data_IF_727319631020
#
_entry.id   IF_727319631020
#
_cell.length_a   1.000
_cell.length_b   1.000
_cell.length_c   1.000
_cell.angle_alpha   90.00
_cell.angle_beta   90.00
_cell.angle_gamma   90.00
#
_symmetry.space_group_name_H-M   'P 1'
#
loop_
_entity.id
_entity.type
_entity.pdbx_description
1 polymer ?
#
# COMPACT_ATOMS: atom_id res chain seq x y z
N UNK A 1 3.22 -44.05 -15.74
CA UNK A 1 1.64 -43.32 -14.80
C UNK A 1 2.28 -41.75 -14.69
N UNK A 2 2.74 -40.55 -16.10
CA UNK A 2 3.19 -39.29 -15.94
C UNK A 2 2.65 -38.70 -14.19
N UNK A 3 2.80 -38.58 -13.34
CA UNK A 3 2.32 -38.08 -11.80
C UNK A 3 2.56 -36.70 -12.34
N UNK A 4 1.68 -36.10 -13.16
CA UNK A 4 1.09 -34.41 -12.86
C UNK A 4 1.33 -33.88 -12.08
N UNK A 5 2.85 -33.03 -11.32
CA UNK A 5 3.34 -32.23 -10.38
C UNK A 5 2.46 -31.06 -10.27
N UNK A 6 1.65 -30.71 -9.34
CA UNK A 6 0.80 -29.40 -9.45
C UNK A 6 2.13 -28.47 -9.49
N UNK A 7 2.05 -27.69 -10.52
CA UNK A 7 3.26 -26.98 -10.19
C UNK A 7 2.86 -25.84 -8.78
N UNK A 8 3.45 -25.48 -8.19
CA UNK A 8 3.44 -24.67 -7.07
C UNK A 8 3.70 -22.83 -7.35
N UNK A 9 2.18 -22.30 -7.32
CA UNK A 9 2.49 -20.75 -7.07
C UNK A 9 4.07 -20.10 -7.37
N UNK A 10 3.99 -19.60 -8.83
CA UNK A 10 5.22 -18.84 -8.37
C UNK A 10 5.12 -17.74 -8.55
N UNK A 11 4.02 -17.15 -8.21
CA UNK A 11 4.34 -15.45 -8.53
C UNK A 11 5.05 -15.03 -7.15
N UNK A 12 4.58 -15.11 -6.21
CA UNK A 12 5.66 -14.69 -5.01
C UNK A 12 7.27 -14.62 -5.54
N UNK A 13 7.66 -15.89 -5.69
CA UNK A 13 8.73 -15.71 -6.79
C UNK A 13 9.30 -14.74 -7.95
N UNK A 14 8.29 -14.93 -8.96
CA UNK A 14 8.42 -13.84 -9.79
C UNK A 14 8.55 -12.40 -9.31
N UNK A 15 7.98 -11.89 -8.03
CA UNK A 15 7.41 -10.48 -7.81
C UNK A 15 8.83 -10.74 -6.69
N UNK A 16 9.45 -11.29 -6.29
CA UNK A 16 10.15 -11.01 -5.15
C UNK A 16 11.68 -10.84 -6.00
N UNK A 17 11.86 -11.68 -6.91
CA UNK A 17 12.97 -11.59 -8.27
C UNK A 17 12.67 -10.03 -8.71
N UNK A 18 11.52 -9.58 -8.94
CA UNK A 18 11.30 -8.25 -9.53
C UNK A 18 12.17 -7.33 -8.75
N UNK A 19 11.25 -7.18 -7.89
CA UNK A 19 11.75 -6.69 -6.41
C UNK A 19 13.51 -6.29 -6.27
N UNK A 20 14.06 -7.45 -6.24
CA UNK A 20 15.29 -7.92 -5.91
C UNK A 20 16.16 -7.10 -6.91
N UNK A 21 15.68 -7.25 -8.22
CA UNK A 21 16.42 -6.63 -9.45
C UNK A 21 16.19 -5.72 -9.72
N UNK A 22 15.05 -4.86 -9.16
CA UNK A 22 14.76 -3.32 -8.88
C UNK A 22 16.07 -2.74 -7.75
N UNK A 23 16.22 -3.40 -6.80
CA UNK A 23 17.05 -2.63 -5.95
C UNK A 23 18.27 -2.82 -6.07
N UNK A 24 18.96 -3.97 -6.46
CA UNK A 24 20.28 -4.10 -6.90
C UNK A 24 20.49 -3.12 -8.07
N UNK A 25 19.82 -3.02 -9.02
CA UNK A 25 19.98 -1.67 -10.06
C UNK A 25 19.89 -0.30 -9.38
N UNK A 26 19.01 -0.18 -8.63
CA UNK A 26 18.94 0.89 -7.82
C UNK A 26 20.95 1.65 -7.13
N UNK A 27 21.17 0.58 -5.88
CA UNK A 27 22.28 0.37 -5.37
C UNK A 27 23.49 0.50 -6.58
N UNK A 28 23.37 -0.59 -7.92
CA UNK A 28 24.56 -0.22 -8.89
C UNK A 28 24.25 1.71 -9.09
N UNK A 29 23.18 2.01 -10.05
CA UNK A 29 22.80 3.58 -10.28
C UNK A 29 23.54 4.41 -9.44
N UNK A 30 23.44 4.20 -7.84
CA UNK A 30 24.19 4.91 -6.88
C UNK A 30 25.32 5.28 -6.41
N UNK A 31 25.88 3.65 -6.64
CA UNK A 31 27.47 3.53 -7.19
C UNK A 31 28.19 3.92 -8.38
N UNK A 32 27.48 4.10 -9.29
CA UNK A 32 27.58 4.97 -10.54
C UNK A 32 27.66 6.37 -10.36
N UNK A 33 27.06 6.70 -9.50
CA UNK A 33 26.78 8.41 -9.27
C UNK A 33 27.79 8.82 -8.93
N UNK A 34 28.13 7.89 -7.51
CA UNK A 34 29.54 8.09 -6.47
C UNK A 34 30.78 7.95 -7.26
N UNK A 35 30.95 7.32 -8.33
CA UNK A 35 31.94 7.44 -9.23
C UNK A 35 31.86 8.35 -10.50
N UNK A 36 31.37 9.20 -10.18
CA UNK A 36 31.27 10.06 -11.11
C UNK A 36 30.76 10.45 -12.86
N UNK A 37 30.64 8.87 -12.72
CA UNK A 37 30.02 8.29 -13.83
C UNK A 37 28.36 8.84 -14.41
N UNK A 38 28.41 10.12 -15.66
CA UNK A 38 27.20 10.42 -15.70
C UNK A 38 26.83 10.45 -16.76
N UNK A 39 27.92 9.76 -17.70
CA UNK A 39 27.86 10.01 -19.47
C UNK A 39 26.82 8.35 -19.72
N UNK A 40 25.39 8.90 -20.72
CA UNK A 40 24.32 7.76 -20.69
C UNK A 40 24.85 6.63 -21.65
N UNK A 41 26.26 7.10 -22.22
CA UNK A 41 26.79 5.91 -23.55
C UNK A 41 27.45 4.80 -22.21
N UNK A 42 28.61 5.32 -21.55
CA UNK A 42 29.28 4.53 -20.42
C UNK A 42 27.98 3.75 -19.91
N UNK A 43 27.10 4.10 -19.16
CA UNK A 43 26.04 3.47 -18.49
C UNK A 43 25.33 2.06 -19.19
N UNK A 44 25.31 2.23 -20.69
CA UNK A 44 24.82 1.32 -21.35
C UNK A 44 25.69 -0.18 -21.11
N UNK A 45 27.07 0.74 -21.69
CA UNK A 45 28.08 -0.52 -21.71
C UNK A 45 28.57 -0.92 -20.44
N UNK A 46 28.75 -0.42 -19.64
CA UNK A 46 29.05 -0.68 -17.58
C UNK A 46 27.74 -1.89 -17.59
N UNK A 47 26.21 -1.91 -18.39
CA UNK A 47 25.30 -2.40 -17.64
C UNK A 47 25.76 -3.71 -18.61
N UNK A 48 25.66 -3.71 -19.60
CA UNK A 48 26.15 -5.34 -20.03
C UNK A 48 26.89 -6.27 -20.10
N UNK A 49 28.20 -5.35 -19.04
CA UNK A 49 29.29 -6.02 -18.78
C UNK A 49 29.40 -6.20 -17.31
N UNK A 50 28.89 -5.89 -16.60
CA UNK A 50 28.61 -6.13 -15.18
C UNK A 50 27.21 -6.78 -14.75
N UNK A 51 26.69 -7.80 -14.41
CA UNK A 51 25.23 -8.47 -14.43
C UNK A 51 25.46 -7.70 -12.93
N UNK A 52 24.29 -7.03 -12.24
CA UNK A 52 24.16 -6.83 -10.70
C UNK A 52 24.31 -7.39 -10.09
N UNK A 53 25.45 -7.92 -8.76
CA UNK A 53 25.41 -8.53 -7.74
C UNK A 53 24.10 -8.45 -6.85
N UNK A 54 24.01 -9.31 -6.71
CA UNK A 54 22.81 -9.44 -5.66
C UNK A 54 23.68 -9.72 -4.45
N UNK A 55 23.57 -8.76 -3.17
CA UNK A 55 23.93 -8.99 -1.99
C UNK A 55 23.44 -9.60 -1.00
N UNK A 56 23.39 -10.62 0.13
CA UNK A 56 22.84 -10.51 0.83
C UNK A 56 22.18 -9.66 1.59
N UNK A 57 22.90 -8.57 1.69
CA UNK A 57 22.12 -7.52 2.38
C UNK A 57 20.94 -6.55 1.50
N UNK A 58 21.08 -6.72 0.06
CA UNK A 58 19.73 -6.03 -0.63
C UNK A 58 18.79 -7.29 -0.57
N UNK A 59 18.97 -8.80 -0.45
CA UNK A 59 18.41 -9.47 -0.25
C UNK A 59 17.42 -9.24 1.39
N UNK A 60 18.25 -9.41 2.19
CA UNK A 60 17.36 -9.01 3.80
C UNK A 60 16.70 -7.64 3.80
N UNK A 61 17.81 -6.69 3.55
CA UNK A 61 16.81 -5.50 2.92
C UNK A 61 15.14 -5.44 1.83
N UNK A 62 15.07 -6.01 0.80
CA UNK A 62 13.63 -6.34 0.04
C UNK A 62 12.81 -7.27 1.03
N UNK A 63 13.01 -8.28 1.72
CA UNK A 63 12.74 -8.73 2.41
C UNK A 63 11.95 -8.53 3.55
N UNK A 64 13.07 -7.75 4.66
CA UNK A 64 12.00 -6.73 5.50
C UNK A 64 11.07 -5.60 4.98
N UNK A 65 11.57 -5.63 3.71
CA UNK A 65 10.56 -4.35 3.08
C UNK A 65 9.13 -4.80 2.84
N UNK A 66 9.44 -5.71 1.95
CA UNK A 66 8.15 -6.00 0.95
C UNK A 66 7.55 -6.89 1.56
N UNK A 67 8.13 -7.66 2.49
CA UNK A 67 7.60 -9.16 2.62
C UNK A 67 6.77 -8.73 4.67
N UNK A 68 7.56 -7.92 5.21
CA UNK A 68 6.98 -7.98 6.12
C UNK A 68 6.61 -6.09 6.88
N UNK A 69 7.00 -5.05 6.19
CA UNK A 69 6.47 -3.76 6.32
C UNK A 69 5.23 -3.62 5.71
N UNK A 70 5.61 -4.05 4.06
CA UNK A 70 4.54 -3.32 3.65
C UNK A 70 3.40 -4.20 3.60
N UNK A 71 2.49 -5.37 3.81
CA UNK A 71 1.22 -6.02 4.85
C UNK A 71 1.20 -5.40 5.93
N UNK A 72 2.60 -5.15 6.88
CA UNK A 72 2.18 -4.63 8.41
C UNK A 72 1.07 -3.14 8.10
N UNK A 73 1.84 -2.20 7.08
CA UNK A 73 1.56 -0.74 6.35
C UNK A 73 0.11 -0.79 6.16
N UNK A 74 -0.38 -2.22 5.32
CA UNK A 74 -1.57 -2.03 4.34
C UNK A 74 -2.94 -2.27 5.69
N UNK A 75 -2.40 -3.52 6.27
CA UNK A 75 -3.39 -4.07 7.82
C UNK A 75 -3.17 -2.42 8.34
N UNK A 76 -2.59 -1.76 8.77
CA UNK A 76 -2.57 -0.96 9.75
C UNK A 76 -2.99 0.28 9.56
N UNK A 77 -2.86 0.42 7.85
CA UNK A 77 -3.81 1.60 7.09
C UNK A 77 -4.79 1.62 7.48
N UNK A 78 -5.67 0.28 6.61
CA UNK A 78 -7.24 -0.21 7.07
C UNK A 78 -7.44 -0.40 7.97
N UNK A 79 -7.20 -0.84 9.12
CA UNK A 79 -7.70 -0.62 10.12
C UNK A 79 -7.67 0.85 10.65
N UNK A 80 -6.54 1.66 10.59
CA UNK A 80 -6.97 2.88 10.98
C UNK A 80 -8.08 3.70 10.11
N UNK A 81 -8.26 3.53 8.96
CA UNK A 81 -9.18 4.41 8.27
C UNK A 81 -10.85 3.57 8.72
N UNK A 82 -11.14 2.32 8.70
CA UNK A 82 -11.95 2.08 9.73
C UNK A 82 -12.09 2.59 11.16
N UNK A 83 -10.92 3.18 11.62
CA UNK A 83 -11.46 3.40 13.66
C UNK A 83 -11.91 4.56 12.92
N UNK A 84 -10.97 5.73 12.19
CA UNK A 84 -11.73 7.27 11.89
C UNK A 84 -13.24 7.32 11.56
N UNK A 85 -13.79 6.10 10.44
CA UNK A 85 -14.91 6.10 9.67
C UNK A 85 -16.10 6.48 10.97
N UNK A 86 -16.21 5.11 11.87
CA UNK A 86 -17.09 5.46 13.00
C UNK A 86 -17.67 6.64 13.71
N UNK A 87 -16.59 7.69 13.92
CA UNK A 87 -16.88 8.65 14.80
C UNK A 87 -17.25 9.52 13.40
N UNK A 88 -16.92 9.54 12.21
CA UNK A 88 -17.49 10.20 10.91
C UNK A 88 -18.60 10.02 10.58
N UNK A 89 -19.26 8.93 10.78
CA UNK A 89 -20.51 8.45 10.05
C UNK A 89 -21.65 8.78 10.93
N UNK A 90 -20.98 8.78 12.58
CA UNK A 90 -21.73 9.04 13.60
C UNK A 90 -22.47 10.77 13.69
N UNK A 91 -21.25 11.34 12.80
CA UNK A 91 -21.68 12.87 12.58
C UNK A 91 -22.71 12.76 11.25
N UNK A 92 -22.36 12.12 10.35
CA UNK A 92 -23.01 12.35 9.25
C UNK A 92 -24.70 11.95 9.20
N UNK A 93 -24.50 11.07 10.19
CA UNK A 93 -26.29 10.68 10.37
C UNK A 93 -26.93 11.27 11.64
N UNK A 94 -25.99 12.41 12.38
CA UNK A 94 -26.42 13.35 13.24
C UNK A 94 -26.99 14.60 12.69
N UNK A 95 -26.13 14.81 11.85
CA UNK A 95 -26.64 15.93 10.71
C UNK A 95 -27.36 15.46 9.58
N UNK A 96 -27.93 14.61 9.16
CA UNK A 96 -28.64 13.95 8.06
C UNK A 96 -30.16 13.87 9.16
N UNK A 97 -30.20 13.36 10.68
CA UNK A 97 -31.05 13.62 11.24
C UNK A 97 -31.91 15.30 11.87
N UNK A 98 -30.65 16.11 11.85
CA UNK A 98 -31.06 17.76 12.18
C UNK A 98 -31.74 18.35 10.96
N UNK A 99 -31.03 17.86 9.68
CA UNK A 99 -31.84 18.29 7.91
C UNK A 99 -33.00 17.98 8.43
N UNK A 100 -33.23 16.40 8.62
CA UNK A 100 -34.31 16.13 8.06
C UNK A 100 -35.58 16.69 9.15
N UNK A 101 -35.72 16.97 10.72
CA UNK A 101 -36.32 17.54 11.42
C UNK A 101 -36.29 18.55 11.04
N UNK A 102 -35.51 19.54 10.53
CA UNK A 102 -35.73 20.78 10.11
C UNK A 102 -36.64 21.00 8.71
N UNK A 103 -36.56 20.24 7.71
CA UNK A 103 -37.01 20.03 6.74
C UNK A 103 -38.68 19.48 7.16
N UNK A 104 -39.19 18.76 7.71
CA UNK A 104 -40.29 17.82 8.44
C UNK A 104 -40.69 19.36 9.05
N UNK A 105 -40.04 20.10 9.89
CA UNK A 105 -40.96 21.48 11.02
C UNK A 105 -41.24 22.43 9.84
N UNK A 106 -40.61 22.58 8.63
CA UNK A 106 -40.92 23.70 7.89
C UNK A 106 -41.93 23.58 6.61
N UNK A 107 -42.23 22.06 6.54
CA UNK A 107 -43.31 21.32 5.83
C UNK A 107 -44.19 21.12 6.41
N UNK A 108 -44.43 20.42 7.65
CA UNK A 108 -46.06 20.13 8.31
C UNK A 108 -46.43 20.71 9.41
N UNK A 109 -45.13 21.63 9.75
CA UNK A 109 -45.62 22.62 10.74
C UNK A 109 -45.49 21.79 12.35
N UNK A 110 -45.16 20.81 12.42
CA UNK A 110 -45.06 19.64 13.26
C UNK A 110 -43.97 18.92 14.00
N UNK A 111 -43.65 19.12 14.76
CA UNK A 111 -42.24 18.20 15.65
C UNK A 111 -42.69 16.64 15.69
N UNK A 112 -42.40 15.95 14.48
CA UNK A 112 -42.79 14.36 14.63
C UNK A 112 -41.70 13.23 14.97
N UNK A 113 -40.51 14.52 15.17
CA UNK A 113 -39.13 13.51 16.10
C UNK A 113 -39.01 13.76 17.27
N UNK A 114 -39.33 12.45 17.81
CA UNK A 114 -39.59 12.40 19.16
C UNK A 114 -38.85 12.30 19.96
N UNK A 115 -37.90 13.00 20.66
CA UNK A 115 -36.50 13.16 21.33
C UNK A 115 -36.58 11.52 22.26
N UNK A 116 -35.11 10.74 21.63
CA UNK A 116 -34.77 10.07 22.26
C UNK A 116 -34.04 10.31 23.80
N UNK A 117 -34.98 9.55 24.57
CA UNK A 117 -34.58 9.96 26.35
C UNK A 117 -33.16 9.13 26.14
N UNK A 118 -31.74 9.35 26.54
CA UNK A 118 -30.96 8.95 26.94
C UNK A 118 -31.28 8.83 28.18
N UNK A 119 -30.73 6.89 28.43
CA UNK A 119 -30.60 6.44 29.74
C UNK A 119 -29.54 6.04 29.83
#
# INVERSE_FOLDING_TARGET
MNASYAVPDTRFEQTFRRALAREAERERASQWKKMGIVDPVVISQLQKVQPPKISKLVVCKVVVRDVILMPLVQGLLWTSILIFMKPWLRQVVYQGRRLGSSIYKLVLGTDLVKAKKRI
#
